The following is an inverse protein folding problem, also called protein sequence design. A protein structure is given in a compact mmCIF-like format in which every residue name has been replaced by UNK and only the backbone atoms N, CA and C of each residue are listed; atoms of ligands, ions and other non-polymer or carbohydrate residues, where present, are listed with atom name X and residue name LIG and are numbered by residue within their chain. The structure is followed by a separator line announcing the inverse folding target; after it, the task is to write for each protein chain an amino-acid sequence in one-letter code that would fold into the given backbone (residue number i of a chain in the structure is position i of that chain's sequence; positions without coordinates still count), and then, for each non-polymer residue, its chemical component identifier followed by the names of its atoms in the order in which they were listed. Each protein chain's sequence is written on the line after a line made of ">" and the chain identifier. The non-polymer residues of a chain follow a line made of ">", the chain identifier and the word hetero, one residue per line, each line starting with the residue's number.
data_IF_007828016287
#
_entry.id   IF_007828016287
#
_cell.length_a   1.000
_cell.length_b   1.000
_cell.length_c   1.000
_cell.angle_alpha   90.00
_cell.angle_beta   90.00
_cell.angle_gamma   90.00
#
_symmetry.space_group_name_H-M   'P 1'
#
loop_
_entity.id
_entity.type
_entity.pdbx_description
1 polymer ?
#
# COMPACT_ATOMS: atom_id res chain seq x y z
N UNK A 1 2.65 -9.73 -7.66
CA UNK A 1 3.21 -10.98 -6.83
C UNK A 1 3.48 -11.51 -7.19
N UNK A 2 2.15 -12.82 -7.04
CA UNK A 2 2.70 -14.44 -7.55
C UNK A 2 3.36 -14.71 -8.81
N UNK A 3 2.81 -13.90 -9.85
CA UNK A 3 3.81 -14.56 -11.37
C UNK A 3 5.53 -13.84 -10.83
N UNK A 4 5.51 -13.28 -10.31
CA UNK A 4 7.57 -12.92 -10.30
C UNK A 4 7.62 -13.94 -9.24
N UNK A 5 7.12 -14.30 -7.97
CA UNK A 5 7.36 -15.55 -7.06
C UNK A 5 7.45 -16.65 -7.96
N UNK A 6 7.02 -17.37 -8.42
CA UNK A 6 6.98 -18.89 -9.34
C UNK A 6 8.15 -18.75 -9.87
N UNK A 7 8.16 -17.38 -11.11
CA UNK A 7 9.26 -17.32 -12.41
C UNK A 7 10.49 -17.19 -11.39
N UNK A 8 10.96 -16.99 -10.05
CA UNK A 8 12.26 -16.90 -9.52
C UNK A 8 11.92 -18.17 -8.66
N UNK A 9 11.28 -18.61 -8.52
CA UNK A 9 10.72 -20.36 -7.62
C UNK A 9 11.54 -21.51 -8.62
N UNK A 10 10.88 -21.25 -9.74
CA UNK A 10 11.83 -22.30 -10.83
C UNK A 10 13.24 -22.16 -11.14
N UNK A 11 13.68 -20.82 -10.97
CA UNK A 11 14.89 -20.32 -11.36
C UNK A 11 16.19 -20.96 -10.19
N UNK A 12 15.75 -20.43 -8.88
CA UNK A 12 16.61 -20.91 -8.11
C UNK A 12 16.15 -22.26 -7.04
N UNK A 13 14.97 -23.06 -7.60
CA UNK A 13 14.72 -24.41 -6.45
C UNK A 13 14.20 -24.39 -5.38
N UNK A 14 13.41 -23.60 -5.05
CA UNK A 14 12.24 -23.72 -4.09
C UNK A 14 11.00 -23.33 -4.30
N UNK A 15 10.25 -23.52 -3.67
CA UNK A 15 8.41 -23.74 -3.86
C UNK A 15 7.81 -22.36 -3.26
N UNK A 16 6.96 -22.23 -3.93
CA UNK A 16 6.08 -20.75 -3.56
C UNK A 16 4.84 -21.60 -3.43
N UNK A 17 3.90 -21.41 -2.17
CA UNK A 17 2.94 -21.86 -1.81
C UNK A 17 2.26 -19.94 -1.66
N UNK A 18 2.02 -19.36 -3.00
CA UNK A 18 0.93 -17.87 -2.72
C UNK A 18 -0.65 -17.97 -2.38
N UNK A 19 -0.74 -17.60 -1.07
CA UNK A 19 -1.78 -17.18 -0.31
C UNK A 19 -2.02 -15.76 -0.44
N UNK A 20 -3.56 -15.67 -0.81
CA UNK A 20 -4.03 -14.25 -0.58
C UNK A 20 -5.69 -14.42 0.52
N UNK A 21 -5.94 -13.65 0.48
CA UNK A 21 -7.33 -13.61 1.04
C UNK A 21 -8.61 -13.22 0.45
N UNK A 22 -9.45 -12.86 0.48
CA UNK A 22 -10.36 -12.55 -0.23
C UNK A 22 -10.82 -10.63 0.63
N UNK A 23 -10.81 -11.27 1.67
CA UNK A 23 -10.61 -9.73 2.62
C UNK A 23 -9.93 -9.38 3.30
N UNK A 24 -9.30 -8.78 2.91
CA UNK A 24 -8.27 -8.13 3.59
C UNK A 24 -8.53 -7.56 5.09
N UNK A 25 -8.38 -8.40 5.99
CA UNK A 25 -8.19 -8.30 7.51
C UNK A 25 -7.20 -9.06 7.99
N UNK A 26 -6.54 -7.97 9.35
CA UNK A 26 -5.23 -8.27 10.47
C UNK A 26 -5.84 -10.22 10.54
N UNK A 27 -6.97 -10.81 10.84
CA UNK A 27 -7.15 -11.85 11.74
C UNK A 27 -6.71 -13.13 10.61
N UNK A 28 -7.47 -12.73 9.17
CA UNK A 28 -7.02 -13.25 8.29
C UNK A 28 -5.60 -13.78 8.04
N UNK A 29 -5.05 -12.16 7.53
CA UNK A 29 -3.61 -12.67 7.41
C UNK A 29 -3.00 -12.90 8.57
N UNK A 30 -3.21 -12.90 9.77
CA UNK A 30 -2.52 -13.85 11.01
C UNK A 30 -2.56 -15.08 11.24
N UNK A 31 -3.52 -15.90 10.37
CA UNK A 31 -4.59 -17.17 10.19
C UNK A 31 -3.33 -17.67 9.11
N UNK A 32 -3.47 -17.18 7.97
CA UNK A 32 -2.13 -17.76 7.35
C UNK A 32 -1.23 -17.91 7.65
N UNK A 33 -0.32 -16.76 8.36
CA UNK A 33 1.17 -17.01 9.01
C UNK A 33 1.37 -18.01 9.64
N UNK A 34 0.43 -18.28 10.96
CA UNK A 34 0.17 -19.57 11.58
C UNK A 34 0.16 -20.53 11.25
N UNK A 35 -0.49 -21.00 10.05
CA UNK A 35 -0.51 -21.83 9.46
C UNK A 35 0.73 -22.58 8.31
N UNK A 36 1.28 -21.31 7.99
CA UNK A 36 2.77 -21.20 7.00
C UNK A 36 3.55 -22.00 7.82
N UNK A 37 3.66 -21.02 9.48
CA UNK A 37 4.56 -21.75 10.30
C UNK A 37 4.50 -23.53 10.91
N UNK A 38 3.14 -23.58 10.83
CA UNK A 38 2.52 -25.27 11.77
C UNK A 38 3.28 -26.13 10.18
N UNK A 39 2.98 -25.38 8.69
CA UNK A 39 3.53 -26.11 7.82
C UNK A 39 4.98 -26.24 7.62
N UNK A 40 5.55 -25.57 8.54
CA UNK A 40 7.44 -25.54 8.42
C UNK A 40 8.21 -25.05 7.42
N UNK A 41 7.74 -23.59 6.72
CA UNK A 41 8.06 -23.05 5.65
C UNK A 41 9.21 -22.35 6.24
N UNK A 42 10.48 -22.12 5.27
CA UNK A 42 11.57 -21.57 5.79
C UNK A 42 11.74 -20.21 5.62
N UNK A 43 10.71 -19.42 5.01
CA UNK A 43 10.53 -18.23 4.84
C UNK A 43 8.63 -17.74 4.38
N UNK A 44 8.81 -16.46 4.99
CA UNK A 44 7.09 -15.61 4.91
C UNK A 44 7.36 -14.25 3.70
N UNK A 45 6.72 -14.76 2.88
CA UNK A 45 7.27 -12.38 2.07
C UNK A 45 5.73 -12.03 1.82
N UNK A 46 5.19 -11.35 3.24
CA UNK A 46 4.03 -10.87 2.71
C UNK A 46 3.92 -9.50 2.70
N UNK A 47 2.88 -8.62 2.34
CA UNK A 47 1.95 -7.37 1.92
C UNK A 47 1.27 -7.19 2.98
N UNK A 48 1.45 -6.20 4.28
CA UNK A 48 0.55 -6.19 5.54
C UNK A 48 -0.55 -5.44 5.03
N UNK A 49 -1.75 -5.40 5.76
CA UNK A 49 -2.95 -4.85 5.25
C UNK A 49 -2.74 -3.44 6.62
N UNK A 50 -1.96 -3.87 7.72
CA UNK A 50 -2.13 -3.21 8.99
C UNK A 50 -0.45 -3.17 9.47
N UNK A 51 -0.13 -2.23 10.14
CA UNK A 51 1.80 -1.13 10.18
C UNK A 51 1.72 -2.30 11.24
N UNK A 52 1.25 -2.87 11.88
CA UNK A 52 1.62 -3.57 13.55
C UNK A 52 0.60 -4.91 13.93
N UNK A 53 -0.17 -4.90 13.17
CA UNK A 53 -1.44 -5.57 13.49
C UNK A 53 -0.87 -7.55 13.25
N UNK A 54 -0.12 -7.50 12.38
CA UNK A 54 0.26 -8.64 12.42
C UNK A 54 1.90 -9.22 13.14
N UNK A 55 2.71 -8.08 13.74
CA UNK A 55 4.12 -8.25 14.40
C UNK A 55 3.94 -9.05 15.40
N UNK A 56 3.08 -9.45 15.96
CA UNK A 56 3.25 -10.83 16.83
C UNK A 56 3.26 -12.13 16.43
N UNK A 57 2.13 -12.41 15.27
CA UNK A 57 2.54 -13.50 14.47
C UNK A 57 4.03 -13.95 13.47
N UNK A 58 4.24 -12.48 13.05
CA UNK A 58 5.58 -12.91 12.64
C UNK A 58 6.94 -12.61 13.34
N UNK A 59 6.25 -12.51 14.54
CA UNK A 59 7.84 -12.45 15.78
C UNK A 59 7.98 -13.80 15.61
N UNK A 60 6.66 -14.28 16.06
CA UNK A 60 6.88 -16.01 16.73
C UNK A 60 7.20 -16.84 15.31
N UNK A 61 6.80 -16.37 14.20
CA UNK A 61 7.66 -16.64 12.96
C UNK A 61 9.05 -16.79 12.99
N UNK A 62 9.70 -15.39 13.19
CA UNK A 62 11.12 -15.40 13.37
C UNK A 62 11.74 -16.07 14.48
N UNK A 63 10.87 -16.35 15.47
CA UNK A 63 11.34 -17.28 16.50
C UNK A 63 11.34 -18.66 16.51
N UNK A 64 10.68 -18.76 15.63
CA UNK A 64 10.40 -20.51 15.19
C UNK A 64 11.63 -21.36 14.19
N UNK A 65 12.50 -19.94 13.39
CA UNK A 65 13.35 -20.46 12.59
C UNK A 65 13.24 -19.77 11.44
N UNK A 66 11.93 -18.71 11.03
CA UNK A 66 11.18 -18.66 9.67
C UNK A 66 12.22 -17.38 9.39
N UNK A 67 12.62 -16.79 8.22
CA UNK A 67 12.65 -15.86 7.49
C UNK A 67 11.35 -14.91 7.27
N UNK A 68 11.21 -14.10 7.66
CA UNK A 68 10.38 -12.77 7.20
C UNK A 68 10.63 -11.97 6.19
N UNK A 69 10.23 -11.42 5.62
CA UNK A 69 10.61 -10.66 4.55
C UNK A 69 8.63 -9.75 4.32
N UNK A 70 8.89 -8.32 4.14
CA UNK A 70 7.64 -7.71 3.55
C UNK A 70 8.33 -7.19 2.56
N UNK A 71 7.06 -6.57 1.76
CA UNK A 71 7.26 -6.20 0.28
C UNK A 71 6.00 -5.36 0.18
N UNK A 72 6.00 -3.98 -0.63
CA UNK A 72 4.68 -3.05 -1.01
C UNK A 72 4.44 -2.54 0.51
N UNK A 73 3.91 -3.27 1.65
CA UNK A 73 3.23 -2.21 2.72
C UNK A 73 4.47 -3.45 3.74
N UNK A 74 4.51 -2.44 4.93
CA UNK A 74 5.62 -3.24 5.70
C UNK A 74 4.69 -3.29 6.99
N UNK A 75 5.36 -3.91 7.85
CA UNK A 75 5.20 -4.03 9.66
C UNK A 75 6.23 -3.24 10.27
N UNK A 76 6.29 -3.47 11.72
CA UNK A 76 7.76 -3.12 12.52
C UNK A 76 8.87 -3.72 11.88
N UNK A 77 9.94 -3.31 11.97
CA UNK A 77 11.56 -3.22 11.86
C UNK A 77 11.55 -4.55 12.65
N UNK A 78 11.04 -4.90 14.19
CA UNK A 78 11.21 -5.82 14.66
C UNK A 78 10.75 -7.29 14.42
N UNK A 79 9.76 -6.96 13.32
CA UNK A 79 9.02 -8.27 13.16
C UNK A 79 9.24 -8.81 10.94
N UNK A 80 10.64 -7.89 11.15
CA UNK A 80 10.69 -8.72 9.51
C UNK A 80 12.36 -8.69 9.82
N UNK A 81 12.81 -9.49 8.74
CA UNK A 81 14.04 -9.53 8.57
C UNK A 81 14.51 -8.27 7.27
N UNK A 82 13.76 -8.15 6.57
CA UNK A 82 14.09 -7.27 5.12
C UNK A 82 12.66 -6.95 4.59
N UNK A 83 12.81 -5.85 4.06
CA UNK A 83 11.56 -5.10 3.23
C UNK A 83 12.05 -4.87 2.04
N UNK A 84 11.32 -4.96 0.77
CA UNK A 84 11.55 -4.68 -0.70
C UNK A 84 10.62 -3.48 -0.84
N UNK A 85 10.65 -2.19 -0.99
CA UNK A 85 9.82 -1.37 -1.41
C UNK A 85 9.74 -0.71 -2.80
N UNK A 86 8.71 -0.58 -3.24
CA UNK A 86 8.91 0.05 -4.47
C UNK A 86 9.21 1.77 -5.31
N UNK A 87 9.57 2.00 -3.48
CA UNK A 87 10.25 3.47 -3.64
C UNK A 87 10.08 3.94 -2.51
N UNK A 88 10.36 5.22 -2.19
CA UNK A 88 10.44 5.84 -1.20
C UNK A 88 9.52 6.82 -0.85
N UNK A 89 8.46 7.21 0.29
CA UNK A 89 7.57 7.92 0.46
C UNK A 89 7.57 9.39 -0.85
N UNK A 90 8.11 9.76 -0.42
CA UNK A 90 8.75 11.08 -1.32
C UNK A 90 8.57 11.39 -2.33
N UNK A 91 9.53 10.11 -3.19
CA UNK A 91 9.08 9.64 -5.22
C UNK A 91 7.61 9.34 -5.25
N UNK A 92 7.02 8.58 -4.55
CA UNK A 92 5.91 7.69 -4.33
C UNK A 92 5.00 9.16 -4.58
N UNK A 93 4.91 9.70 -3.49
CA UNK A 93 4.23 11.13 -3.56
C UNK A 93 3.97 12.02 -4.23
N UNK A 94 5.53 12.14 -4.96
CA UNK A 94 5.70 12.93 -5.66
C UNK A 94 4.64 12.55 -7.25
N UNK A 95 5.44 11.23 -7.73
CA UNK A 95 5.17 10.76 -8.81
C UNK A 95 3.48 10.82 -8.83
N UNK A 96 2.56 10.69 -7.76
CA UNK A 96 1.41 10.59 -7.64
C UNK A 96 0.70 11.98 -8.11
N UNK A 97 1.17 12.86 -7.65
CA UNK A 97 1.21 14.52 -7.67
C UNK A 97 1.06 14.76 -9.20
N UNK A 98 2.51 14.21 -9.67
CA UNK A 98 3.02 14.63 -11.01
C UNK A 98 2.07 14.21 -11.97
N UNK A 99 1.54 12.78 -11.84
CA UNK A 99 0.50 12.14 -12.98
C UNK A 99 -0.76 12.67 -13.13
N UNK A 100 -1.04 13.46 -11.80
CA UNK A 100 -2.48 14.08 -11.33
C UNK A 100 -2.02 15.37 -12.02
N UNK A 101 -1.27 16.26 -12.12
CA UNK A 101 -0.68 17.69 -12.60
C UNK A 101 -0.94 17.40 -14.14
N UNK A 102 0.01 16.18 -14.69
CA UNK A 102 0.17 15.62 -16.31
C UNK A 102 -1.36 15.79 -16.72
N UNK A 103 -2.50 14.71 -16.02
CA UNK A 103 -3.40 14.45 -16.14
C UNK A 103 -4.26 15.91 -16.95
N UNK A 104 -4.50 16.87 -15.82
CA UNK A 104 -5.18 18.17 -15.95
C UNK A 104 -4.62 18.68 -17.05
N UNK A 105 -3.19 18.80 -17.22
CA UNK A 105 -2.53 19.56 -18.50
C UNK A 105 -3.47 18.76 -19.67
N UNK A 106 -3.37 17.54 -19.85
CA UNK A 106 -3.52 16.90 -21.10
C UNK A 106 -5.48 17.35 -21.02
N UNK A 107 -6.40 17.63 -20.19
CA UNK A 107 -7.38 18.06 -20.55
C UNK A 107 -7.40 19.42 -20.48
N UNK A 108 -6.74 20.13 -20.86
CA UNK A 108 -6.62 21.85 -20.79
C UNK A 108 -6.27 22.79 -19.68
N UNK A 109 -5.92 22.23 -18.79
CA UNK A 109 -5.95 22.72 -16.99
C UNK A 109 -4.16 23.25 -16.94
N UNK A 110 -4.35 24.57 -16.59
CA UNK A 110 -2.89 24.98 -16.00
C UNK A 110 -2.21 24.57 -14.48
N UNK A 111 -1.71 23.20 -14.13
CA UNK A 111 -1.69 23.44 -12.47
C UNK A 111 -1.03 24.10 -12.23
N UNK A 112 0.37 25.09 -12.46
CA UNK A 112 0.97 26.17 -11.59
C UNK A 112 -0.10 26.92 -11.88
N UNK A 113 -1.35 27.44 -12.19
CA UNK A 113 -1.98 28.66 -12.46
C UNK A 113 -3.76 28.55 -12.58
N UNK A 114 -4.64 27.24 -12.05
CA UNK A 114 -5.73 26.77 -12.04
C UNK A 114 -5.55 26.79 -10.79
N UNK A 115 -6.89 27.20 -10.00
CA UNK A 115 -7.03 26.12 -9.05
C UNK A 115 -8.17 25.35 -9.20
N UNK A 116 -7.03 24.29 -8.98
CA UNK A 116 -7.47 22.90 -8.41
C UNK A 116 -7.98 22.06 -7.12
N UNK A 117 -8.89 22.09 -7.56
CA UNK A 117 -9.25 21.17 -6.14
C UNK A 117 -9.43 19.73 -6.07
N UNK A 118 -8.83 18.81 -5.39
CA UNK A 118 -8.38 17.66 -5.05
C UNK A 118 -8.86 16.83 -3.62
N UNK A 119 -8.99 15.57 -3.57
CA UNK A 119 -8.62 14.76 -2.48
C UNK A 119 -7.87 13.08 -2.37
N UNK A 120 -7.94 12.71 -1.42
CA UNK A 120 -7.24 11.50 -1.47
C UNK A 120 -8.43 10.77 -1.12
N UNK A 121 -8.08 9.46 -2.39
CA UNK A 121 -8.98 8.20 -2.18
C UNK A 121 -7.89 6.90 -2.39
N UNK A 122 -7.83 5.81 -1.49
CA UNK A 122 -7.21 4.81 -1.22
C UNK A 122 -7.61 3.95 -0.36
N UNK A 123 -6.85 2.76 -0.18
CA UNK A 123 -7.55 0.90 0.15
C UNK A 123 -8.28 1.36 1.90
N UNK A 124 -7.27 1.89 2.78
CA UNK A 124 -7.36 1.81 4.26
C UNK A 124 -6.86 2.43 4.88
N UNK A 125 -7.58 3.35 5.97
CA UNK A 125 -6.65 4.26 7.12
C UNK A 125 -5.42 3.62 7.77
N UNK A 126 -5.59 2.41 7.51
CA UNK A 126 -4.05 1.63 8.58
C UNK A 126 -3.33 1.37 7.65
N UNK A 127 -3.05 1.41 6.52
CA UNK A 127 -2.25 1.26 5.05
C UNK A 127 -1.34 1.93 5.12
N UNK A 128 0.10 1.69 5.92
CA UNK A 128 1.36 2.07 6.71
C UNK A 128 1.75 3.37 5.03
N UNK A 129 1.90 2.56 4.13
CA UNK A 129 2.98 3.15 3.06
C UNK A 129 1.68 3.76 1.70
N UNK A 130 0.63 3.56 2.10
CA UNK A 130 -0.75 4.79 1.60
C UNK A 130 -0.51 6.08 2.18
N UNK A 131 -0.73 5.68 3.96
CA UNK A 131 -0.29 7.08 4.38
C UNK A 131 0.80 7.67 4.43
N UNK A 132 1.82 7.28 4.12
CA UNK A 132 3.26 7.78 4.03
C UNK A 132 3.50 8.23 2.39
N UNK A 133 3.07 8.05 1.45
CA UNK A 133 2.59 8.61 -0.09
C UNK A 133 1.95 9.81 0.13
N UNK A 134 1.07 9.86 0.95
CA UNK A 134 0.01 10.91 1.17
C UNK A 134 0.89 12.27 1.66
N UNK A 135 1.64 11.94 2.62
CA UNK A 135 2.04 12.83 3.75
C UNK A 135 3.03 13.77 2.96
N UNK A 136 3.80 12.59 1.94
CA UNK A 136 5.24 13.36 1.01
C UNK A 136 4.13 13.77 0.04
N UNK A 137 3.26 13.52 -0.49
CA UNK A 137 2.20 13.82 -1.92
C UNK A 137 1.75 15.64 -1.44
N UNK A 138 1.48 15.93 -0.22
CA UNK A 138 0.88 16.89 0.27
C UNK A 138 2.05 17.97 0.43
N UNK A 139 3.07 17.54 1.32
CA UNK A 139 4.24 18.72 1.32
C UNK A 139 4.34 19.02 -0.10
N UNK A 140 4.35 17.95 -0.96
CA UNK A 140 5.12 18.26 -2.62
C UNK A 140 3.95 19.00 -3.00
N UNK A 141 2.75 19.19 -3.05
CA UNK A 141 1.15 20.58 -3.47
C UNK A 141 1.71 21.23 -2.94
N UNK A 142 1.84 21.39 -1.90
CA UNK A 142 2.36 22.85 -0.66
C UNK A 142 3.47 23.42 -1.18
N UNK A 143 4.22 22.72 -1.84
CA UNK A 143 5.47 23.50 -2.14
C UNK A 143 5.54 23.84 -3.62
N UNK A 144 4.22 23.31 -4.48
CA UNK A 144 4.72 23.21 -6.26
C UNK A 144 3.66 23.94 -6.46
N UNK A 145 2.44 23.03 -6.36
CA UNK A 145 0.93 23.62 -6.32
C UNK A 145 0.29 24.43 -5.68
N UNK A 146 0.78 25.30 -4.87
CA UNK A 146 0.09 26.47 -3.91
C UNK A 146 -1.37 26.74 -4.45
N UNK A 147 -1.45 26.88 -5.31
CA UNK A 147 -2.99 27.17 -5.92
C UNK A 147 -4.08 25.70 -5.76
N UNK A 148 -3.49 24.39 -5.30
CA UNK A 148 -4.19 23.20 -5.11
C UNK A 148 -4.86 23.28 -3.84
N UNK A 149 -6.45 22.74 -3.82
CA UNK A 149 -7.06 23.18 -2.32
C UNK A 149 -7.54 21.81 -2.52
N UNK A 150 -7.09 20.91 -0.46
CA UNK A 150 -7.79 19.64 -0.59
C UNK A 150 -9.09 19.80 -0.03
N UNK A 151 -9.96 19.44 -0.81
CA UNK A 151 -11.52 19.59 -0.27
C UNK A 151 -12.13 18.21 0.18
N UNK A 152 -11.25 17.85 1.03
CA UNK A 152 -11.75 16.59 1.56
C UNK A 152 -10.59 15.93 2.65
N UNK A 153 -10.60 16.91 3.66
CA UNK A 153 -9.86 16.77 4.62
C UNK A 153 -9.78 15.27 5.62
N UNK A 154 -10.82 14.82 5.43
CA UNK A 154 -11.24 13.29 5.93
C UNK A 154 -11.31 12.32 4.49
N UNK A 155 -10.05 12.13 4.56
CA UNK A 155 -9.64 10.90 2.92
C UNK A 155 -10.71 10.01 3.16
N UNK A 156 -10.74 9.46 1.22
CA UNK A 156 -11.46 8.38 1.33
C UNK A 156 -11.18 7.24 1.18
N UNK A 157 -12.05 6.43 2.10
CA UNK A 157 -11.18 4.99 2.04
C UNK A 157 -12.39 3.56 1.23
N UNK A 158 -11.65 2.84 0.31
CA UNK A 158 -12.59 1.76 -0.21
C UNK A 158 -12.60 0.56 0.10
N UNK A 159 -11.54 0.48 1.30
CA UNK A 159 -11.43 -0.66 1.91
C UNK A 159 -11.47 -1.96 1.07
N UNK A 160 -10.82 -1.95 -0.04
CA UNK A 160 -10.46 -2.36 -0.94
C UNK A 160 -11.62 -3.20 -1.56
N UNK A 161 -12.71 -2.71 -1.74
CA UNK A 161 -14.36 -2.81 -2.33
C UNK A 161 -14.34 -2.01 -3.18
N UNK A 162 -13.96 -2.72 -5.01
CA UNK A 162 -14.11 -2.32 -6.02
C UNK A 162 -15.73 -1.48 -6.29
N UNK A 163 -16.82 -1.95 -5.91
CA UNK A 163 -18.16 -0.80 -5.61
C UNK A 163 -18.11 0.10 -5.04
N UNK A 164 -17.37 -0.05 -3.90
CA UNK A 164 -17.26 1.04 -3.18
C UNK A 164 -16.52 2.08 -3.12
N UNK A 165 -15.39 1.70 -3.98
CA UNK A 165 -14.62 2.69 -4.76
C UNK A 165 -15.35 3.69 -5.75
N UNK A 166 -16.03 2.51 -7.17
CA UNK A 166 -16.77 3.41 -7.79
C UNK A 166 -17.52 4.21 -7.20
N UNK A 167 -18.03 4.06 -6.23
CA UNK A 167 -19.23 4.83 -5.74
C UNK A 167 -18.57 5.42 -5.11
N UNK A 168 -17.55 5.82 -4.44
CA UNK A 168 -16.60 7.12 -3.81
C UNK A 168 -16.65 7.92 -4.82
N UNK A 169 -15.86 7.31 -6.07
CA UNK A 169 -15.51 8.23 -7.09
C UNK A 169 -16.81 9.11 -8.06
N UNK A 170 -17.95 8.38 -7.53
CA UNK A 170 -18.97 8.74 -8.26
C UNK A 170 -19.43 10.47 -7.45
N UNK A 171 -19.31 9.83 -6.18
CA UNK A 171 -19.23 11.09 -5.07
C UNK A 171 -18.69 12.22 -5.36
N UNK A 172 -17.52 12.27 -5.74
CA UNK A 172 -16.48 12.79 -5.11
C UNK A 172 -16.76 13.92 -6.67
N UNK A 173 -16.92 13.34 -7.90
CA UNK A 173 -17.15 14.23 -9.28
C UNK A 173 -18.66 14.98 -9.21
N UNK A 174 -19.49 14.75 -8.41
CA UNK A 174 -20.85 15.20 -8.44
C UNK A 174 -20.64 16.59 -7.33
N UNK A 175 -19.60 16.55 -6.48
CA UNK A 175 -19.63 17.26 -5.43
C UNK A 175 -18.54 18.71 -5.72
#
# INVERSE_FOLDING_TARGET
>A
ANNGAQKYAEKWGFTVDYQGSSNASVADQVQVINNAIASGVDGICISSVDATGLDSALTDAISSGVTVGTWDSDVSDTARSLMVSQGTPEILGQMLVDMGADSLTKRGKDPEKDTIKYCWHYSQATVADQNSWQVAGEAYIKENFPNWENVAPDNYYSEQDAEKAVSIAACILEA
#
